data_IF_739333345099
#
_entry.id   IF_739333345099
#
_cell.length_a   1.000
_cell.length_b   1.000
_cell.length_c   1.000
_cell.angle_alpha   90.00
_cell.angle_beta   90.00
_cell.angle_gamma   90.00
#
_symmetry.space_group_name_H-M   'P 1'
#
loop_
_entity.id
_entity.type
_entity.pdbx_description
1 polymer ?
#
# COMPACT_ATOMS: atom_id res chain seq x y z
N UNK A 1 -2.19 -22.69 -9.35
CA UNK A 1 -3.60 -22.49 -8.63
C UNK A 1 -3.57 -21.19 -7.96
N UNK A 2 -3.23 -19.73 -8.52
CA UNK A 2 -3.19 -18.97 -7.97
C UNK A 2 -3.61 -17.52 -8.90
N UNK A 3 -3.96 -18.10 -10.21
CA UNK A 3 -5.27 -17.51 -11.16
C UNK A 3 -6.26 -16.93 -10.52
N UNK A 4 -6.79 -15.46 -9.96
CA UNK A 4 -8.10 -15.22 -9.57
C UNK A 4 -7.63 -14.84 -8.48
N UNK A 5 -6.15 -14.78 -7.85
CA UNK A 5 -6.21 -14.31 -6.35
C UNK A 5 -6.36 -12.37 -6.57
N UNK A 6 -6.06 -11.85 -8.11
CA UNK A 6 -6.04 -10.08 -8.26
C UNK A 6 -7.13 -10.10 -9.22
N UNK A 7 -8.37 -10.48 -9.52
CA UNK A 7 -9.37 -10.66 -10.54
C UNK A 7 -10.49 -10.04 -9.45
N UNK A 8 -10.48 -8.97 -9.79
CA UNK A 8 -11.51 -8.11 -8.96
C UNK A 8 -13.17 -8.00 -9.57
N UNK A 9 -13.80 -9.51 -8.97
CA UNK A 9 -15.13 -9.77 -8.80
C UNK A 9 -16.01 -8.14 -8.81
N UNK A 10 -16.05 -7.82 -9.73
CA UNK A 10 -17.33 -6.20 -9.88
C UNK A 10 -18.50 -6.11 -9.51
N UNK A 11 -18.79 -6.98 -8.29
CA UNK A 11 -19.95 -6.78 -7.59
C UNK A 11 -20.01 -5.55 -6.69
N UNK A 12 -21.16 -5.00 -6.82
CA UNK A 12 -21.96 -4.22 -6.25
C UNK A 12 -21.55 -3.86 -4.46
N UNK A 13 -21.57 -2.39 -4.60
CA UNK A 13 -20.92 -1.79 -3.81
C UNK A 13 -21.66 -1.48 -2.38
N UNK A 14 -20.86 -1.57 -1.16
CA UNK A 14 -21.37 -1.29 0.23
C UNK A 14 -19.85 -0.43 0.72
N UNK A 15 -20.44 0.75 0.99
CA UNK A 15 -19.56 1.82 1.24
C UNK A 15 -18.81 1.84 2.77
N UNK A 16 -18.03 1.70 3.21
CA UNK A 16 -17.76 1.87 4.39
C UNK A 16 -16.16 2.90 4.23
N UNK A 17 -15.90 2.74 3.82
CA UNK A 17 -14.13 3.61 3.42
C UNK A 17 -14.69 5.08 4.05
N UNK A 18 -15.26 5.29 5.39
CA UNK A 18 -14.68 6.44 6.04
C UNK A 18 -13.16 7.08 6.17
N UNK A 19 -12.72 7.27 5.29
CA UNK A 19 -11.23 7.94 5.19
C UNK A 19 -11.31 9.41 5.48
N UNK A 20 -10.80 9.52 6.72
CA UNK A 20 -10.26 11.27 6.85
C UNK A 20 -9.89 11.77 5.92
N UNK A 21 -10.58 12.95 5.56
CA UNK A 21 -9.65 14.10 3.97
C UNK A 21 -8.30 14.41 4.61
N UNK A 22 -7.65 13.98 3.99
CA UNK A 22 -6.24 14.48 3.78
C UNK A 22 -5.97 14.85 1.94
N UNK A 23 -6.59 15.95 2.46
CA UNK A 23 -6.59 16.88 0.64
C UNK A 23 -4.94 16.68 0.79
N UNK A 24 -4.33 16.30 -0.43
CA UNK A 24 -3.29 17.30 -1.23
C UNK A 24 -3.06 16.64 -2.09
N UNK A 25 -3.90 16.78 -3.59
CA UNK A 25 -2.94 16.24 -4.81
C UNK A 25 -1.51 17.41 -5.11
N UNK A 26 -0.30 16.91 -5.50
CA UNK A 26 0.29 17.44 -6.38
C UNK A 26 1.41 16.75 -6.41
N UNK A 27 2.01 16.86 -7.82
CA UNK A 27 3.19 16.22 -8.43
C UNK A 27 4.44 16.13 -8.18
N UNK A 28 5.31 14.98 -8.27
CA UNK A 28 6.45 15.18 -8.25
C UNK A 28 7.62 15.84 -7.76
N UNK A 29 7.65 15.37 -6.43
CA UNK A 29 9.10 15.65 -5.83
C UNK A 29 9.59 14.15 -4.95
N UNK A 30 10.43 13.39 -5.51
CA UNK A 30 11.72 12.84 -5.11
C UNK A 30 11.93 13.63 -3.61
N UNK A 31 10.80 13.61 -2.34
CA UNK A 31 11.30 14.14 -1.33
C UNK A 31 12.25 12.71 -0.73
N UNK A 32 13.47 13.18 -0.46
CA UNK A 32 14.14 12.56 0.25
C UNK A 32 13.29 11.90 1.93
N UNK A 33 13.24 10.61 1.77
CA UNK A 33 12.11 10.25 2.59
C UNK A 33 12.67 10.74 4.37
N UNK A 34 11.73 10.89 5.07
CA UNK A 34 12.38 11.18 6.31
C UNK A 34 13.02 10.68 6.99
N UNK A 35 14.20 10.03 7.47
CA UNK A 35 15.12 9.40 8.31
C UNK A 35 14.31 8.44 8.79
N UNK A 36 14.29 7.60 8.48
CA UNK A 36 13.47 6.03 9.29
C UNK A 36 14.06 6.25 10.63
N UNK A 37 12.76 6.11 11.31
CA UNK A 37 12.87 5.61 12.88
C UNK A 37 13.82 4.95 13.40
N UNK A 38 13.93 4.49 14.81
CA UNK A 38 14.62 3.59 15.53
C UNK A 38 14.54 1.90 14.57
N UNK A 39 13.08 2.28 14.08
CA UNK A 39 12.88 0.44 13.97
C UNK A 39 13.11 0.24 12.54
N UNK A 40 13.13 1.10 12.07
CA UNK A 40 13.42 1.08 10.31
C UNK A 40 12.44 1.01 9.38
N UNK A 41 11.03 0.77 10.27
CA UNK A 41 9.79 0.42 9.23
C UNK A 41 9.44 1.74 8.95
N UNK A 42 8.96 1.65 7.49
CA UNK A 42 8.49 2.91 7.06
C UNK A 42 6.94 2.27 6.25
N UNK A 43 5.91 3.09 6.27
CA UNK A 43 5.13 2.72 5.07
C UNK A 43 4.88 2.96 3.85
N UNK A 44 3.81 2.54 3.05
CA UNK A 44 4.08 2.41 1.63
C UNK A 44 2.91 3.46 1.27
N UNK A 45 2.65 4.78 0.52
CA UNK A 45 1.70 4.88 -0.14
C UNK A 45 0.95 3.95 -1.02
N UNK A 46 -0.17 4.56 -1.23
CA UNK A 46 -0.83 3.51 -1.87
C UNK A 46 -0.93 4.37 -3.14
N UNK A 47 -1.00 3.92 -4.36
CA UNK A 47 -0.94 4.67 -5.71
C UNK A 47 -2.73 4.74 -6.43
N UNK A 48 -3.27 3.61 -5.81
CA UNK A 48 -4.62 3.82 -6.27
C UNK A 48 -5.06 2.37 -6.66
N UNK A 49 -6.12 1.82 -5.74
CA UNK A 49 -6.35 0.40 -5.43
C UNK A 49 -5.56 -0.51 -5.04
N UNK A 50 -4.23 -0.22 -5.41
CA UNK A 50 -3.19 -0.75 -4.65
C UNK A 50 -2.41 -1.73 -2.75
N UNK A 51 -3.54 -1.21 -2.08
CA UNK A 51 -3.46 -1.71 -0.89
C UNK A 51 -2.83 -2.81 -0.67
N UNK A 52 -3.59 -4.01 -1.22
CA UNK A 52 -3.55 -5.22 -1.17
C UNK A 52 -1.85 -5.67 -1.58
N UNK A 53 -1.35 -5.13 -2.44
CA UNK A 53 0.26 -4.90 -2.76
C UNK A 53 1.26 -4.35 -1.99
N UNK A 54 0.72 -3.50 -1.30
CA UNK A 54 1.63 -2.39 -0.37
C UNK A 54 1.65 -3.47 0.92
N UNK A 55 0.59 -4.81 1.61
CA UNK A 55 0.67 -5.37 2.45
C UNK A 55 1.25 -6.65 1.98
N UNK A 56 1.50 -6.93 1.13
CA UNK A 56 2.40 -8.24 0.63
C UNK A 56 3.67 -7.90 0.48
N UNK A 57 4.07 -6.87 -0.04
CA UNK A 57 5.33 -6.52 -0.47
C UNK A 57 6.54 -6.58 0.83
N UNK A 58 5.47 -5.80 2.43
CA UNK A 58 5.94 -5.52 3.75
C UNK A 58 5.62 -6.70 4.07
N UNK A 59 5.34 -7.98 4.21
CA UNK A 59 5.22 -8.86 4.19
C UNK A 59 6.45 -9.95 3.79
N UNK A 60 6.63 -9.53 2.38
CA UNK A 60 7.41 -10.43 1.97
C UNK A 60 9.24 -9.97 2.45
N UNK A 61 9.15 -8.47 2.52
CA UNK A 61 10.38 -7.67 3.22
C UNK A 61 10.91 -8.28 4.55
N UNK A 62 9.15 -8.55 5.22
CA UNK A 62 10.14 -8.87 6.69
C UNK A 62 9.73 -10.47 6.65
N UNK A 63 10.39 -11.16 5.85
CA UNK A 63 10.10 -12.62 5.90
C UNK A 63 11.87 -13.07 5.00
N UNK A 64 13.17 -13.36 5.59
CA UNK A 64 14.34 -13.59 6.12
C UNK A 64 14.50 -14.09 4.59
N UNK A 65 14.05 -15.13 4.29
CA UNK A 65 14.18 -16.03 2.96
C UNK A 65 13.67 -15.77 1.80
N UNK A 66 13.22 -14.27 1.82
CA UNK A 66 12.57 -13.51 0.47
C UNK A 66 13.23 -12.11 0.78
N UNK A 67 14.57 -12.02 0.96
CA UNK A 67 14.95 -10.62 1.18
C UNK A 67 16.49 -10.47 0.29
#
# INVERSE_FOLDING_TARGET
MLQGLFDEDAGDGESYYQGTPTTTSKSTVERCLPPRNETKLCGLQNQGATCYLNALIQTLLFTPEFR
#
